data_IF_478096104439
#
_entry.id   IF_478096104439
#
_cell.length_a   1.000
_cell.length_b   1.000
_cell.length_c   1.000
_cell.angle_alpha   90.00
_cell.angle_beta   90.00
_cell.angle_gamma   90.00
#
_symmetry.space_group_name_H-M   'P 1'
#
loop_
_entity.id
_entity.type
_entity.pdbx_description
1 polymer ?
#
# COMPACT_ATOMS: atom_id res chain seq x y z
N UNK A 1 11.65 24.78 -11.33
CA UNK A 1 11.15 23.58 -12.19
C UNK A 1 9.64 22.77 -11.08
N UNK A 2 8.73 22.78 -11.10
CA UNK A 2 8.05 21.91 -10.22
C UNK A 2 8.33 20.98 -9.94
N UNK A 3 8.27 20.25 -8.49
CA UNK A 3 8.63 19.32 -8.05
C UNK A 3 8.43 17.52 -8.74
N UNK A 4 8.97 17.18 -9.16
CA UNK A 4 8.34 15.73 -9.47
C UNK A 4 7.48 15.19 -8.35
N UNK A 5 6.19 14.23 -9.29
CA UNK A 5 5.32 13.70 -8.00
C UNK A 5 5.75 12.36 -8.41
N UNK A 6 5.95 11.42 -7.07
CA UNK A 6 5.71 9.92 -7.10
C UNK A 6 3.94 9.38 -7.34
N UNK A 7 3.50 9.22 -8.75
CA UNK A 7 2.44 8.56 -8.81
C UNK A 7 2.46 7.18 -8.73
N UNK A 8 1.92 6.49 -7.46
CA UNK A 8 1.78 5.10 -7.38
C UNK A 8 0.20 4.76 -7.14
N UNK A 9 -0.17 3.26 -8.20
CA UNK A 9 -1.29 3.05 -8.29
C UNK A 9 -1.13 1.80 -6.58
N UNK A 10 -2.38 2.56 -6.15
CA UNK A 10 -3.10 2.23 -5.02
C UNK A 10 -3.51 0.12 -5.21
N UNK A 11 -2.80 -0.20 -4.74
CA UNK A 11 -2.97 -2.00 -5.02
C UNK A 11 -3.41 -2.08 -6.74
N UNK A 12 -2.19 -1.81 -7.32
CA UNK A 12 -2.48 -1.78 -8.93
C UNK A 12 -3.12 -0.31 -9.23
N UNK A 13 -4.35 -0.39 -9.90
CA UNK A 13 -5.42 0.63 -9.72
C UNK A 13 -6.85 -0.13 -9.84
N UNK A 14 -6.75 -0.11 -8.22
CA UNK A 14 -7.91 -0.19 -8.41
C UNK A 14 -9.52 -0.17 -8.50
N UNK A 15 -9.27 1.18 -8.49
CA UNK A 15 -10.82 2.02 -9.19
C UNK A 15 -11.24 1.30 -10.46
N UNK A 16 -9.99 0.15 -11.42
CA UNK A 16 -10.23 -0.14 -12.88
C UNK A 16 -9.99 -1.29 -12.85
N UNK A 17 -9.04 -1.98 -12.12
CA UNK A 17 -9.18 -3.44 -12.26
C UNK A 17 -9.04 -3.99 -10.82
N UNK A 18 -9.38 -5.35 -10.40
CA UNK A 18 -8.82 -6.38 -9.72
C UNK A 18 -7.93 -5.79 -8.67
N UNK A 19 -8.11 -5.35 -7.70
CA UNK A 19 -6.81 -4.78 -6.69
C UNK A 19 -6.06 -6.40 -6.50
N UNK A 20 -4.44 -5.89 -6.02
CA UNK A 20 -3.88 -6.84 -5.45
C UNK A 20 -3.40 -8.08 -6.75
N UNK A 21 -3.77 -7.89 -7.66
CA UNK A 21 -3.90 -8.72 -8.89
C UNK A 21 -2.79 -8.81 -9.72
N UNK A 22 -2.25 -9.39 -10.53
CA UNK A 22 -1.34 -8.93 -11.76
C UNK A 22 -1.77 -8.42 -13.03
N UNK A 23 -3.28 -8.63 -13.01
CA UNK A 23 -3.81 -7.67 -13.95
C UNK A 23 -3.56 -6.79 -13.48
N UNK A 24 -4.21 -6.11 -12.60
CA UNK A 24 -4.16 -4.63 -12.31
C UNK A 24 -2.76 -3.61 -12.40
N UNK A 25 -1.97 -4.87 -11.50
CA UNK A 25 -0.54 -4.09 -11.66
C UNK A 25 -0.03 -4.18 -13.05
N UNK A 26 -0.34 -4.41 -14.13
CA UNK A 26 0.02 -4.47 -15.57
C UNK A 26 -0.78 -3.41 -15.86
N UNK A 27 -2.31 -3.01 -15.98
CA UNK A 27 -2.99 -2.37 -15.75
C UNK A 27 -2.29 -0.99 -15.65
N UNK A 28 -1.89 -0.73 -14.46
CA UNK A 28 -1.25 0.42 -13.59
C UNK A 28 0.04 0.94 -14.55
N UNK A 29 0.67 -0.25 -15.07
CA UNK A 29 1.84 0.14 -15.77
C UNK A 29 1.39 0.95 -16.96
N UNK A 30 0.69 0.55 -17.66
CA UNK A 30 0.16 0.58 -18.95
C UNK A 30 -0.28 2.18 -18.87
N UNK A 31 -1.03 2.43 -17.82
CA UNK A 31 -0.88 3.98 -17.41
C UNK A 31 0.22 5.14 -17.38
N UNK A 32 1.13 4.00 -16.93
CA UNK A 32 2.10 5.07 -16.65
C UNK A 32 2.07 5.64 -15.28
N UNK A 33 2.10 4.82 -14.02
CA UNK A 33 2.42 5.05 -12.70
C UNK A 33 3.91 5.14 -12.34
N UNK A 34 4.26 5.68 -11.30
CA UNK A 34 5.78 5.09 -11.16
C UNK A 34 6.39 4.21 -10.42
N UNK A 35 5.37 3.72 -9.51
CA UNK A 35 5.57 2.62 -8.70
C UNK A 35 4.16 1.95 -7.88
N UNK A 36 3.95 1.08 -8.07
CA UNK A 36 2.81 0.61 -7.01
C UNK A 36 2.80 0.58 -5.90
N UNK A 37 2.20 0.84 -4.89
CA UNK A 37 1.38 0.27 -3.46
C UNK A 37 0.60 -1.08 -3.29
N UNK A 38 1.10 -1.69 -2.56
CA UNK A 38 0.34 -2.88 -2.80
C UNK A 38 0.58 -3.73 -1.27
N UNK A 39 -0.20 -4.48 -0.55
CA UNK A 39 -0.27 -5.10 0.69
C UNK A 39 0.14 -6.42 0.55
N UNK A 40 0.82 -6.59 1.75
CA UNK A 40 1.70 -8.04 1.90
C UNK A 40 1.15 -8.80 3.10
N UNK A 41 0.43 -10.01 3.03
CA UNK A 41 0.01 -11.20 3.96
C UNK A 41 1.10 -12.23 3.71
N UNK A 42 0.98 -12.98 4.81
CA UNK A 42 1.73 -14.53 4.44
C UNK A 42 0.74 -15.64 5.07
N UNK A 43 1.03 -16.58 4.25
CA UNK A 43 0.41 -17.92 4.16
C UNK A 43 1.14 -18.85 5.32
N UNK A 44 0.41 -20.23 5.67
CA UNK A 44 0.78 -20.65 6.47
C UNK A 44 1.79 -21.61 6.54
N UNK A 45 2.67 -22.44 4.86
CA UNK A 45 3.40 -22.62 4.62
C UNK A 45 4.90 -21.41 4.69
N UNK A 46 4.24 -20.15 5.08
CA UNK A 46 5.34 -18.67 5.13
C UNK A 46 5.98 -18.05 3.68
N UNK A 47 4.78 -18.21 2.61
CA UNK A 47 4.63 -17.81 1.46
C UNK A 47 4.67 -16.31 1.50
N UNK A 48 4.77 -14.87 1.26
CA UNK A 48 4.36 -13.63 0.93
C UNK A 48 3.38 -13.57 0.10
N UNK A 49 2.41 -13.18 -0.19
CA UNK A 49 1.69 -12.94 -0.68
C UNK A 49 0.52 -11.73 -0.54
N UNK A 50 0.27 -11.29 -1.87
CA UNK A 50 -0.27 -9.88 -1.75
C UNK A 50 -2.02 -9.65 -1.51
N UNK A 51 -2.36 -9.50 -0.23
CA UNK A 51 -3.60 -9.31 -0.31
C UNK A 51 -3.89 -8.30 1.25
N UNK A 52 -4.78 -7.59 0.99
CA UNK A 52 -5.20 -6.33 1.84
C UNK A 52 -5.75 -6.73 3.24
N UNK A 53 -6.90 -8.01 2.97
CA UNK A 53 -8.00 -8.37 4.50
C UNK A 53 -6.65 -9.35 4.85
N UNK A 54 -6.95 -9.89 6.00
CA UNK A 54 -5.80 -10.91 6.75
C UNK A 54 -7.02 -11.84 6.73
N UNK A 55 -8.44 -11.93 5.89
CA UNK A 55 -8.76 -13.17 5.64
C UNK A 55 -9.82 -12.94 4.23
N UNK A 56 -9.89 -13.75 3.51
CA UNK A 56 -10.42 -13.81 1.95
C UNK A 56 -12.16 -13.10 2.27
N UNK A 57 -12.33 -12.03 1.76
CA UNK A 57 -13.20 -11.04 1.49
C UNK A 57 -14.54 -11.69 0.68
N UNK A 58 -15.51 -11.35 1.44
CA UNK A 58 -16.58 -12.20 0.65
C UNK A 58 -17.44 -11.39 -0.38
N UNK A 59 -16.64 -10.13 -0.30
CA UNK A 59 -17.25 -9.16 -1.61
C UNK A 59 -16.28 -9.36 -2.75
N UNK A 60 -14.86 -9.92 -2.73
CA UNK A 60 -13.65 -10.28 -3.63
C UNK A 60 -13.76 -11.17 -3.96
N UNK A 61 -13.73 -12.71 -3.21
CA UNK A 61 -13.06 -13.72 -3.18
C UNK A 61 -14.33 -14.73 -3.72
N UNK A 62 -14.01 -15.47 -4.34
CA UNK A 62 -14.60 -16.73 -5.11
C UNK A 62 -14.60 -18.13 -4.49
N UNK A 63 -14.88 -19.17 -3.98
CA UNK A 63 -14.69 -20.51 -4.02
C UNK A 63 -14.12 -21.48 -4.90
N UNK A 64 -13.49 -22.57 -4.93
CA UNK A 64 -13.28 -23.21 -6.22
C UNK A 64 -14.01 -23.92 -6.90
N UNK A 65 -15.93 -23.63 -6.34
CA UNK A 65 -16.39 -24.18 -6.82
C UNK A 65 -17.20 -22.82 -7.66
N UNK A 66 -16.81 -21.61 -7.71
CA UNK A 66 -16.76 -20.24 -8.20
C UNK A 66 -18.42 -19.90 -7.61
N UNK A 67 -18.31 -20.02 -6.71
CA UNK A 67 -19.70 -19.10 -5.56
C UNK A 67 -19.07 -18.58 -5.00
N UNK A 68 -19.27 -17.36 -4.94
CA UNK A 68 -19.13 -16.02 -3.62
C UNK A 68 -19.30 -16.75 -2.31
N UNK A 69 -18.13 -16.34 -1.43
CA UNK A 69 -17.86 -16.29 0.08
C UNK A 69 -19.57 -15.93 0.25
N UNK A 70 -20.18 -17.18 1.06
CA UNK A 70 -20.95 -15.96 2.39
C UNK A 70 -20.93 -15.12 3.25
N UNK A 71 -20.00 -15.45 3.98
CA UNK A 71 -18.98 -14.68 5.04
C UNK A 71 -17.94 -14.18 4.51
N UNK A 72 -17.29 -13.70 5.63
CA UNK A 72 -15.37 -13.86 5.45
C UNK A 72 -15.20 -15.41 5.68
N UNK A 73 -13.94 -15.20 4.99
CA UNK A 73 -13.52 -16.36 4.62
C UNK A 73 -12.31 -16.84 5.62
N UNK A 74 -11.50 -18.06 5.64
CA UNK A 74 -10.71 -18.11 6.39
C UNK A 74 -9.30 -17.21 6.17
N UNK A 75 -8.72 -16.67 7.86
CA UNK A 75 -7.45 -15.91 7.83
C UNK A 75 -6.23 -16.74 6.70
N UNK A 76 -6.10 -15.86 5.82
CA UNK A 76 -4.45 -15.73 4.82
C UNK A 76 -3.49 -16.79 5.67
N UNK A 77 -3.05 -16.61 6.82
CA UNK A 77 -2.63 -17.17 7.21
C UNK A 77 -2.50 -18.80 7.79
N UNK A 78 -3.66 -18.98 7.83
CA UNK A 78 -3.96 -20.62 7.78
C UNK A 78 -3.90 -21.04 6.81
N UNK A 79 -4.07 -20.57 5.56
CA UNK A 79 -4.05 -21.28 4.02
C UNK A 79 -2.42 -21.61 4.08
N UNK A 80 -2.44 -22.87 3.04
CA UNK A 80 -0.75 -22.89 2.43
C UNK A 80 -1.15 -21.76 0.90
N UNK A 81 0.02 -22.00 0.21
CA UNK A 81 -0.49 -21.42 -1.04
C UNK A 81 -0.88 -22.03 -2.22
N UNK A 82 -1.01 -23.26 -2.24
CA UNK A 82 -1.94 -24.55 -2.86
C UNK A 82 -3.05 -24.11 -2.56
N UNK A 83 -3.99 -24.63 -1.26
CA UNK A 83 -5.24 -23.66 -1.13
C UNK A 83 -5.41 -22.23 -1.71
N UNK A 84 -4.80 -21.54 -0.78
CA UNK A 84 -5.33 -20.40 -1.41
C UNK A 84 -5.42 -19.83 -3.26
N UNK A 85 -4.85 -21.21 -4.08
CA UNK A 85 -4.70 -20.72 -4.96
C UNK A 85 -5.90 -21.54 -5.78
N UNK A 86 -6.55 -22.04 -4.91
CA UNK A 86 -7.95 -22.22 -5.43
C UNK A 86 -9.26 -20.84 -5.43
N UNK A 87 -9.10 -19.53 -5.27
CA UNK A 87 -10.10 -18.87 -4.54
C UNK A 87 -9.61 -18.02 -6.18
N UNK A 88 -10.46 -17.25 -6.54
CA UNK A 88 -11.16 -16.53 -7.57
C UNK A 88 -10.74 -15.04 -7.21
N UNK A 89 -10.57 -14.13 -7.19
CA UNK A 89 -10.59 -12.38 -6.81
C UNK A 89 -10.42 -11.55 -7.75
N UNK A 90 -10.76 -12.41 -9.19
CA UNK A 90 -10.59 -11.47 -10.27
C UNK A 90 -12.17 -9.99 -10.62
N UNK A 91 -13.16 -10.18 -9.57
CA UNK A 91 -14.22 -9.37 -9.44
C UNK A 91 -14.76 -8.92 -8.16
N UNK A 92 -15.02 -8.01 -8.40
CA UNK A 92 -16.07 -7.70 -7.03
C UNK A 92 -17.62 -8.00 -7.29
N UNK A 93 -18.19 -8.25 -6.54
CA UNK A 93 -19.44 -9.07 -6.06
C UNK A 93 -20.39 -8.10 -6.59
N UNK A 94 -21.11 -8.22 -6.95
CA UNK A 94 -22.23 -7.67 -7.94
C UNK A 94 -23.31 -6.89 -6.76
N UNK A 95 -23.66 -6.00 -6.47
CA UNK A 95 -24.72 -5.24 -5.55
C UNK A 95 -24.26 -5.30 -4.24
N UNK A 96 -22.78 -5.63 -3.63
CA UNK A 96 -22.24 -5.42 -2.62
C UNK A 96 -21.85 -4.03 -2.33
N UNK A 97 -21.97 -3.08 -1.44
CA UNK A 97 -21.34 -2.17 -1.01
C UNK A 97 -19.56 -1.69 -1.32
N UNK A 98 -18.92 -2.72 -1.76
CA UNK A 98 -17.95 -2.48 -1.95
C UNK A 98 -17.82 -2.54 -3.15
N UNK A 99 -18.41 -3.35 -3.89
CA UNK A 99 -18.46 -3.20 -5.56
C UNK A 99 -19.01 -1.35 -5.67
N UNK A 100 -19.89 -1.08 -5.28
CA UNK A 100 -20.10 0.20 -5.31
C UNK A 100 -19.02 1.44 -5.32
N UNK A 101 -18.07 1.24 -4.47
CA UNK A 101 -17.49 2.32 -4.68
C UNK A 101 -16.62 2.32 -5.69
N UNK A 102 -16.56 0.73 -6.53
CA UNK A 102 -15.68 1.05 -7.89
C UNK A 102 -16.40 0.77 -8.93
N UNK A 103 -17.21 1.33 -9.39
CA UNK A 103 -18.12 1.09 -10.96
C UNK A 103 -17.25 0.68 -12.08
N UNK A 104 -16.34 1.42 -12.02
CA UNK A 104 -15.15 1.47 -13.49
C UNK A 104 -14.67 0.40 -13.67
N UNK A 105 -14.54 -0.67 -12.43
CA UNK A 105 -13.51 -1.42 -12.43
C UNK A 105 -14.17 -2.82 -13.37
N UNK A 106 -13.73 -3.21 -14.25
CA UNK A 106 -13.31 -4.11 -15.20
C UNK A 106 -13.17 -5.50 -14.72
N UNK A 107 -13.73 -6.48 -14.73
CA UNK A 107 -13.34 -8.18 -14.03
C UNK A 107 -12.61 -8.13 -14.95
N UNK A 108 -11.69 -9.02 -14.01
CA UNK A 108 -10.77 -10.60 -14.98
C UNK A 108 -11.03 -11.86 -14.07
N UNK A 109 -11.88 -12.36 -14.44
CA UNK A 109 -12.27 -14.04 -13.61
C UNK A 109 -11.06 -14.79 -14.11
N UNK A 110 -11.20 -15.69 -12.84
CA UNK A 110 -9.75 -16.71 -12.99
C UNK A 110 -8.40 -15.75 -12.44
N UNK A 111 -8.40 -14.75 -11.61
CA UNK A 111 -7.76 -13.66 -11.29
C UNK A 111 -7.11 -14.61 -9.92
N UNK A 112 -6.30 -14.69 -9.27
CA UNK A 112 -5.57 -15.62 -8.24
C UNK A 112 -4.78 -14.60 -7.20
N UNK A 113 -4.54 -15.05 -5.70
CA UNK A 113 -3.91 -13.98 -5.19
C UNK A 113 -2.12 -13.90 -5.42
N UNK A 114 -2.06 -13.04 -5.52
CA UNK A 114 -0.28 -13.70 -6.17
C UNK A 114 0.55 -13.50 -5.34
N UNK A 115 1.81 -14.75 -5.72
CA UNK A 115 2.51 -14.70 -4.31
C UNK A 115 3.89 -12.94 -4.82
N UNK A 116 4.51 -12.30 -3.19
CA UNK A 116 5.10 -11.42 -3.64
C UNK A 116 6.50 -11.65 -4.94
N UNK A 117 6.88 -12.87 -4.89
CA UNK A 117 7.65 -13.03 -6.24
C UNK A 117 7.04 -12.49 -7.30
N UNK A 118 5.78 -13.22 -7.31
CA UNK A 118 5.66 -12.71 -9.17
C UNK A 118 5.33 -11.46 -8.91
N UNK A 119 4.62 -10.71 -8.20
CA UNK A 119 4.37 -9.08 -8.42
C UNK A 119 5.91 -8.45 -8.30
N UNK A 120 6.81 -8.75 -7.92
CA UNK A 120 8.01 -8.23 -8.27
C UNK A 120 8.99 -8.34 -9.36
N UNK A 121 8.05 -9.36 -9.83
CA UNK A 121 9.01 -9.81 -11.42
C UNK A 121 7.89 -8.98 -12.20
N UNK A 122 7.07 -8.31 -11.82
CA UNK A 122 6.12 -8.24 -13.56
C UNK A 122 6.57 -7.31 -14.38
N UNK A 123 7.92 -6.26 -13.92
CA UNK A 123 8.30 -5.69 -14.85
C UNK A 123 9.57 -5.17 -14.08
N UNK A 124 10.70 -5.02 -15.24
CA UNK A 124 12.49 -4.92 -14.42
C UNK A 124 12.43 -3.64 -14.33
N UNK A 125 11.40 -2.55 -14.55
CA UNK A 125 11.65 -1.07 -13.57
C UNK A 125 10.61 -0.26 -13.12
N UNK A 126 9.37 -1.87 -13.07
CA UNK A 126 8.68 -0.96 -11.67
C UNK A 126 9.18 -0.92 -10.58
N UNK A 127 8.80 -0.05 -9.53
CA UNK A 127 9.38 0.53 -8.03
C UNK A 127 8.00 0.11 -7.44
N UNK A 128 8.31 -0.59 -6.07
CA UNK A 128 7.45 -0.87 -5.02
C UNK A 128 7.19 -0.40 -4.00
N UNK A 129 6.11 -0.16 -3.02
CA UNK A 129 5.71 0.45 -1.93
C UNK A 129 5.11 -1.31 -1.22
N UNK A 130 5.64 -1.19 -0.34
CA UNK A 130 5.42 -2.64 0.50
C UNK A 130 4.69 -2.81 1.90
N UNK A 131 3.00 -2.66 1.76
CA UNK A 131 2.78 -2.19 2.96
C UNK A 131 3.02 -3.77 3.92
N UNK A 132 3.21 -3.90 5.21
CA UNK A 132 3.50 -5.17 5.85
C UNK A 132 2.08 -5.11 7.08
N UNK A 133 1.15 -6.07 6.11
CA UNK A 133 -0.55 -5.73 7.19
C UNK A 133 -0.21 -6.83 8.21
N UNK A 134 0.13 -6.30 9.80
CA UNK A 134 -0.05 -6.41 10.88
C UNK A 134 -0.69 -5.68 11.87
N UNK A 135 -1.46 -6.60 12.33
CA UNK A 135 -2.66 -5.81 13.23
C UNK A 135 -2.17 -6.19 14.71
N UNK A 136 -1.67 -4.94 15.35
CA UNK A 136 -0.73 -5.40 16.82
C UNK A 136 -2.11 -5.73 18.30
N UNK A 137 -3.11 -5.22 17.63
CA UNK A 137 -5.00 -5.05 18.41
C UNK A 137 -5.34 -6.63 17.73
N UNK A 138 -4.80 -7.48 16.86
CA UNK A 138 -5.18 -8.98 16.89
C UNK A 138 -4.21 -9.54 15.97
N UNK A 139 -3.45 -10.07 16.76
CA UNK A 139 -1.97 -10.75 16.61
C UNK A 139 -2.15 -12.26 16.00
N UNK A 140 -3.37 -12.86 16.22
CA UNK A 140 -3.98 -13.76 15.70
C UNK A 140 -4.41 -13.51 13.74
N UNK A 141 -4.69 -12.75 13.32
CA UNK A 141 -4.72 -12.41 12.31
C UNK A 141 -3.85 -12.80 11.23
N UNK A 142 -2.49 -12.11 11.71
CA UNK A 142 -1.71 -11.89 10.38
C UNK A 142 -0.40 -12.88 11.69
N UNK A 143 0.81 -13.11 10.68
CA UNK A 143 2.39 -12.96 11.19
C UNK A 143 2.57 -11.85 12.33
N UNK A 144 3.79 -12.06 13.00
CA UNK A 144 4.10 -10.89 13.69
C UNK A 144 4.66 -9.90 12.82
N UNK A 145 5.24 -8.71 13.30
CA UNK A 145 5.66 -7.25 12.86
C UNK A 145 7.06 -8.05 11.99
N UNK A 146 7.43 -8.87 12.93
CA UNK A 146 9.07 -9.66 12.53
C UNK A 146 9.41 -10.81 11.89
N UNK A 147 8.56 -11.75 11.74
CA UNK A 147 8.37 -12.52 10.78
C UNK A 147 8.01 -11.87 9.50
N UNK A 148 6.77 -11.31 9.71
CA UNK A 148 6.33 -10.37 8.51
C UNK A 148 7.57 -9.30 7.49
N UNK A 149 8.58 -9.00 8.34
CA UNK A 149 9.74 -7.86 7.73
C UNK A 149 10.72 -9.59 7.24
N UNK A 150 10.81 -9.98 7.93
CA UNK A 150 11.96 -11.24 7.47
C UNK A 150 11.35 -11.57 6.48
N UNK A 151 10.55 -12.38 5.87
CA UNK A 151 9.85 -13.15 4.59
C UNK A 151 9.57 -11.60 3.61
N UNK A 152 9.32 -10.61 3.75
CA UNK A 152 9.47 -9.92 2.66
C UNK A 152 10.70 -9.33 2.35
N UNK A 153 11.96 -8.94 2.87
CA UNK A 153 12.98 -9.08 2.80
C UNK A 153 13.80 -10.03 2.34
N UNK A 154 13.40 -11.28 2.45
CA UNK A 154 13.89 -12.88 1.78
C UNK A 154 13.75 -12.57 0.37
N UNK A 155 12.46 -12.37 0.16
CA UNK A 155 11.81 -12.31 -1.09
C UNK A 155 12.22 -11.29 -1.92
N UNK A 156 12.51 -9.89 -1.55
CA UNK A 156 12.86 -8.71 -2.33
C UNK A 156 14.58 -9.04 -2.40
N UNK A 157 15.43 -10.14 -2.15
CA UNK A 157 16.65 -10.39 -2.34
C UNK A 157 16.51 -11.34 -3.22
N UNK A 158 15.97 -12.31 -2.85
CA UNK A 158 15.65 -13.22 -3.98
C UNK A 158 15.58 -13.00 -5.28
N UNK A 159 14.11 -12.34 -5.47
CA UNK A 159 14.34 -11.61 -6.79
C UNK A 159 15.67 -10.43 -7.36
N UNK A 160 15.80 -9.57 -7.03
CA UNK A 160 17.17 -8.97 -6.71
C UNK A 160 16.52 -7.50 -6.97
N UNK A 161 15.38 -7.30 -6.23
CA UNK A 161 14.45 -6.20 -6.17
C UNK A 161 14.92 -5.19 -5.02
N UNK A 162 15.44 -5.70 -4.20
CA UNK A 162 15.58 -4.73 -2.90
C UNK A 162 16.21 -3.16 -3.18
N UNK A 163 16.65 -2.38 -4.05
CA UNK A 163 16.78 -1.67 -4.52
C UNK A 163 15.21 -0.88 -5.47
N UNK A 164 14.85 -1.49 -5.22
CA UNK A 164 13.58 -0.76 -6.23
C UNK A 164 11.64 -1.03 -4.96
N UNK A 165 11.98 -1.63 -3.76
CA UNK A 165 10.98 -0.88 -2.72
C UNK A 165 11.05 -0.29 -2.03
N UNK A 166 10.21 0.38 -1.55
CA UNK A 166 10.17 1.30 -0.33
C UNK A 166 9.26 -0.23 0.76
N UNK A 167 9.28 -0.20 2.19
CA UNK A 167 8.77 -0.54 3.09
C UNK A 167 7.29 -0.10 4.10
N UNK A 168 6.38 0.03 3.78
CA UNK A 168 5.17 0.44 5.43
C UNK A 168 4.51 -0.20 5.52
N UNK A 169 4.03 0.77 7.07
CA UNK A 169 2.78 0.04 7.63
C UNK A 169 2.90 1.12 8.38
N UNK A 170 0.76 0.94 9.25
CA UNK A 170 0.74 0.97 10.49
C UNK A 170 1.31 0.46 11.57
N UNK A 171 1.75 -0.53 11.58
CA UNK A 171 1.91 -0.94 12.13
C UNK A 171 4.04 -0.33 12.46
N UNK A 172 4.17 0.19 13.04
CA UNK A 172 5.79 0.97 12.95
C UNK A 172 6.51 0.05 13.60
N UNK A 173 6.63 -1.70 14.34
CA UNK A 173 7.63 -2.50 14.50
C UNK A 173 7.65 -3.51 13.30
N UNK A 174 7.27 -3.01 12.02
CA UNK A 174 7.69 -4.36 10.51
C UNK A 174 8.55 -2.90 10.11
N UNK A 175 8.51 -1.55 9.74
CA UNK A 175 9.41 -0.95 9.56
C UNK A 175 10.79 -0.79 10.05
N UNK A 176 10.67 -0.80 10.95
CA UNK A 176 12.11 -0.64 12.46
C UNK A 176 12.53 -2.07 12.49
N UNK A 177 11.90 -3.32 12.11
CA UNK A 177 12.71 -4.47 12.01
C UNK A 177 13.35 -4.77 10.57
N UNK A 178 12.85 -4.01 9.46
CA UNK A 178 13.48 -3.93 8.09
C UNK A 178 14.30 -3.22 8.28
N UNK A 179 14.32 -2.17 8.58
CA UNK A 179 15.73 -1.09 9.34
C UNK A 179 17.06 -2.12 9.99
N UNK A 180 16.31 -2.96 10.72
CA UNK A 180 17.40 -3.90 10.96
C UNK A 180 18.22 -4.86 10.42
N UNK A 181 16.91 -5.10 9.44
CA UNK A 181 17.53 -6.46 8.55
C UNK A 181 18.66 -5.47 7.01
N UNK A 182 18.07 -4.25 6.87
CA UNK A 182 18.27 -3.71 5.47
C UNK A 182 18.19 -2.01 5.55
N UNK A 183 19.05 -1.67 6.36
CA UNK A 183 19.29 0.23 6.66
C UNK A 183 19.07 0.77 5.50
N UNK A 184 19.68 0.14 4.50
CA UNK A 184 19.47 1.06 3.28
C UNK A 184 18.20 1.03 3.04
N UNK A 185 17.25 0.15 3.04
CA UNK A 185 15.87 0.72 2.58
C UNK A 185 14.88 1.76 2.65
N UNK A 186 14.37 2.53 2.28
CA UNK A 186 13.15 3.72 2.36
C UNK A 186 12.26 3.00 2.96
N UNK A 187 11.80 3.56 4.07
CA UNK A 187 10.88 3.69 4.88
C UNK A 187 9.55 4.40 5.00
N UNK A 188 8.30 4.27 4.45
CA UNK A 188 7.47 5.12 4.61
C UNK A 188 6.69 4.62 6.21
N UNK A 189 5.65 5.67 6.83
CA UNK A 189 5.17 5.79 7.97
C UNK A 189 3.51 6.02 7.89
N UNK A 190 2.88 4.87 7.73
CA UNK A 190 1.60 5.20 7.78
C UNK A 190 1.29 5.66 8.45
N UNK A 191 0.06 7.07 8.28
CA UNK A 191 -0.53 7.40 10.11
C UNK A 191 -1.93 7.74 9.23
N UNK A 192 -3.21 7.65 10.00
CA UNK A 192 -4.41 7.49 9.84
C UNK A 192 -4.97 8.37 11.55
N UNK A 193 -6.38 9.12 10.94
CA UNK A 193 -7.03 9.68 12.25
C UNK A 193 -6.51 8.22 13.11
N UNK A 194 -7.16 7.05 13.01
CA UNK A 194 -7.57 5.86 13.67
C UNK A 194 -6.22 5.75 14.27
N UNK A 195 -5.27 5.50 13.32
CA UNK A 195 -3.62 5.15 14.18
C UNK A 195 -3.00 6.02 15.17
N UNK A 196 -3.54 7.00 14.54
CA UNK A 196 -2.77 8.15 15.63
C UNK A 196 -3.35 8.14 16.90
N UNK A 197 -5.00 8.22 16.90
CA UNK A 197 -5.45 8.05 18.19
C UNK A 197 -5.23 7.09 18.98
N UNK A 198 -4.54 6.27 18.43
CA UNK A 198 -3.89 4.50 18.66
C UNK A 198 -2.30 4.48 19.13
N UNK A 199 -1.95 5.63 18.60
CA UNK A 199 -0.48 5.67 18.23
C UNK A 199 0.34 5.01 19.27
N UNK A 200 -0.12 4.44 20.84
CA UNK A 200 0.70 3.66 21.70
C UNK A 200 0.29 1.63 20.91
N UNK A 201 -0.76 1.47 20.72
CA UNK A 201 -0.80 0.50 19.93
C UNK A 201 -0.15 0.05 18.56
N UNK A 202 -0.50 1.00 17.72
CA UNK A 202 -0.20 0.89 16.20
C UNK A 202 1.31 0.97 16.40
N UNK A 203 2.04 2.25 16.74
CA UNK A 203 3.44 2.31 16.88
C UNK A 203 4.42 1.84 17.56
N UNK A 204 3.74 1.04 18.54
CA UNK A 204 4.81 0.38 19.53
C UNK A 204 6.43 1.19 20.07
N UNK A 205 5.94 2.47 20.17
CA UNK A 205 7.42 3.58 20.47
C UNK A 205 6.92 5.25 21.07
N UNK A 206 7.72 5.59 20.33
CA UNK A 206 7.35 7.28 20.38
C UNK A 206 5.67 7.77 19.84
N UNK A 207 5.01 8.54 20.78
CA UNK A 207 3.34 8.96 20.29
C UNK A 207 3.52 10.44 20.02
N UNK A 208 2.35 11.03 19.20
CA UNK A 208 2.62 12.59 19.18
C UNK A 208 2.63 13.52 20.40
N UNK A 209 2.40 13.06 21.19
CA UNK A 209 2.18 13.83 22.63
C UNK A 209 3.47 13.94 23.39
N UNK A 210 4.56 13.25 22.96
CA UNK A 210 5.91 12.94 23.67
C UNK A 210 6.71 13.93 22.48
N UNK A 211 6.03 14.99 21.34
CA UNK A 211 6.55 15.42 20.35
C UNK A 211 5.73 16.71 20.39
N UNK A 212 4.94 17.61 21.36
CA UNK A 212 3.91 18.43 20.96
C UNK A 212 2.81 18.20 20.13
N UNK A 213 2.70 17.14 20.19
CA UNK A 213 1.45 16.56 19.36
C UNK A 213 1.39 16.33 17.84
N UNK A 214 2.82 16.65 17.49
CA UNK A 214 3.32 16.56 15.87
C UNK A 214 3.52 15.36 15.44
N UNK A 215 3.16 14.53 14.67
CA UNK A 215 3.17 13.43 13.99
C UNK A 215 4.43 13.57 13.06
N UNK A 216 4.19 14.29 12.37
CA UNK A 216 5.73 14.68 11.72
C UNK A 216 6.89 14.82 12.17
N UNK A 217 6.99 15.22 13.80
CA UNK A 217 8.26 14.89 14.51
C UNK A 217 8.46 13.51 14.81
N UNK A 218 7.21 13.17 15.29
CA UNK A 218 7.34 11.16 15.77
C UNK A 218 8.27 10.74 14.94
N UNK A 219 7.78 10.78 12.98
CA UNK A 219 8.24 10.04 11.72
C UNK A 219 9.40 10.28 11.74
N UNK A 220 9.90 11.46 12.02
CA UNK A 220 11.36 12.57 11.77
C UNK A 220 12.74 11.74 12.60
N UNK A 221 11.65 11.09 14.34
CA UNK A 221 12.58 10.82 15.23
C UNK A 221 12.61 9.40 14.88
N UNK A 222 11.79 8.86 14.15
CA UNK A 222 11.90 7.36 13.94
C UNK A 222 13.02 7.20 12.88
N UNK A 223 13.25 8.22 12.37
CA UNK A 223 14.33 8.05 11.25
C UNK A 223 14.05 7.85 9.57
N UNK A 224 12.88 7.22 9.51
CA UNK A 224 12.42 7.23 8.13
C UNK A 224 12.40 8.62 7.10
N UNK A 225 12.71 8.00 6.53
CA UNK A 225 12.42 9.46 5.05
C UNK A 225 11.64 10.03 4.68
N UNK A 226 10.02 8.94 4.59
CA UNK A 226 8.66 9.45 4.44
C UNK A 226 7.76 9.52 5.46
N UNK A 227 7.15 10.12 5.72
CA UNK A 227 5.68 10.49 5.86
C UNK A 227 4.48 9.74 4.96
N UNK A 228 3.98 9.05 5.37
CA UNK A 228 2.82 8.53 4.41
C UNK A 228 1.03 8.85 5.21
N UNK A 229 1.09 9.89 5.71
CA UNK A 229 -0.27 10.22 5.94
C UNK A 229 -1.74 9.77 4.84
N UNK A 230 -2.96 9.65 5.78
CA UNK A 230 -4.13 9.85 5.24
C UNK A 230 -4.54 11.36 4.83
N UNK A 231 -4.85 11.57 3.19
CA UNK A 231 -4.72 12.65 2.67
C UNK A 231 -6.05 13.93 3.64
N UNK A 232 -7.06 13.57 4.07
CA UNK A 232 -8.12 14.28 4.82
C UNK A 232 -6.69 15.28 6.00
N UNK A 233 -5.73 14.33 6.42
CA UNK A 233 -5.76 14.54 7.66
C UNK A 233 -4.57 15.91 7.37
N UNK A 234 -4.43 16.19 6.07
CA UNK A 234 -3.16 17.30 5.55
C UNK A 234 -3.36 18.81 4.83
N UNK A 235 -2.78 19.48 6.11
CA UNK A 235 -2.76 20.62 5.89
C UNK A 235 -1.22 21.09 5.16
N UNK A 236 -1.36 22.32 4.66
CA UNK A 236 -0.26 23.17 3.89
C UNK A 236 0.77 23.13 4.94
N UNK A 237 0.51 23.60 6.16
CA UNK A 237 1.33 23.75 7.33
C UNK A 237 2.13 22.24 8.02
N UNK A 238 1.10 21.33 7.83
CA UNK A 238 1.94 19.88 8.49
C UNK A 238 2.89 19.49 7.61
N UNK A 239 2.52 19.52 5.50
CA UNK A 239 3.58 19.26 4.46
C UNK A 239 5.05 20.10 4.88
N UNK A 240 4.70 21.63 5.05
CA UNK A 240 5.79 22.28 5.45
C UNK A 240 6.47 22.12 6.57
N UNK A 241 6.00 21.81 7.63
CA UNK A 241 6.31 21.03 8.77
C UNK A 241 7.39 20.04 8.69
N UNK A 242 6.80 18.51 7.66
CA UNK A 242 7.19 17.48 7.52
C UNK A 242 8.52 17.57 6.61
N UNK A 243 8.68 18.72 5.56
CA UNK A 243 9.41 18.74 4.40
C UNK A 243 10.87 19.85 5.44
N UNK A 244 10.26 20.15 6.26
CA UNK A 244 11.66 21.18 7.31
C UNK A 244 12.45 20.21 7.86
N UNK A 245 11.63 19.20 8.51
CA UNK A 245 12.14 17.86 9.03
C UNK A 245 12.73 16.97 8.21
N UNK A 246 13.01 17.21 6.95
CA UNK A 246 13.75 16.55 5.57
C UNK A 246 12.76 15.22 5.29
N UNK A 247 11.37 14.98 5.69
CA UNK A 247 10.56 13.64 5.19
C UNK A 247 9.68 14.44 3.71
N UNK A 248 9.59 13.28 2.74
CA UNK A 248 8.94 13.47 1.65
C UNK A 248 7.16 13.13 2.55
N UNK A 249 6.62 13.71 1.62
CA UNK A 249 5.07 13.29 2.36
C UNK A 249 4.45 12.31 0.86
N UNK A 250 4.51 11.46 1.07
CA UNK A 250 3.36 10.37 0.24
C UNK A 250 1.67 10.44 0.63
N UNK A 251 0.70 11.41 0.03
CA UNK A 251 -0.24 11.18 0.69
C UNK A 251 -1.34 9.87 -0.05
N UNK A 252 -2.13 9.43 0.75
CA UNK A 252 -3.42 8.13 0.72
C UNK A 252 -4.49 8.01 1.04
N UNK A 253 -5.86 7.56 0.55
CA UNK A 253 -5.54 7.35 -1.04
C UNK A 253 -6.34 8.65 -1.49
N UNK A 254 -5.97 9.04 -2.75
CA UNK A 254 -6.28 10.30 -3.49
C UNK A 254 -6.97 10.52 -4.65
N UNK A 255 -8.24 9.94 -4.62
CA UNK A 255 -9.07 9.59 -5.97
C UNK A 255 -9.91 10.81 -6.79
N UNK A 256 -10.07 11.92 -5.57
CA UNK A 256 -10.86 13.11 -5.98
C UNK A 256 -9.95 14.05 -6.54
N UNK A 257 -10.26 14.71 -7.88
CA UNK A 257 -9.68 15.84 -8.95
C UNK A 257 -9.65 17.03 -8.04
N UNK A 258 -10.00 17.37 -7.22
CA UNK A 258 -10.04 18.70 -6.91
C UNK A 258 -8.67 18.42 -5.37
N UNK A 259 -9.27 17.32 -4.56
CA UNK A 259 -7.98 17.07 -3.51
C UNK A 259 -6.71 16.54 -4.30
N UNK A 260 -6.26 16.10 -5.16
CA UNK A 260 -5.39 16.38 -6.04
C UNK A 260 -4.67 17.58 -6.12
N UNK A 261 -5.28 18.55 -6.99
CA UNK A 261 -4.86 19.40 -6.76
C UNK A 261 -4.61 20.81 -5.84
N UNK A 262 -5.43 20.27 -4.84
CA UNK A 262 -5.33 20.69 -3.46
C UNK A 262 -3.74 20.18 -2.78
N UNK A 263 -3.31 19.28 -2.61
CA UNK A 263 -2.24 18.50 -2.23
C UNK A 263 -1.13 19.02 -3.08
N UNK A 264 -1.21 18.98 -4.35
CA UNK A 264 -0.25 18.91 -5.66
C UNK A 264 0.53 20.92 -5.57
N UNK A 265 -0.98 21.76 -5.19
CA UNK A 265 -0.48 23.12 -4.34
C UNK A 265 -0.08 23.05 -3.06
N UNK A 266 -0.05 21.81 -2.06
CA UNK A 266 0.18 22.31 -1.05
C UNK A 266 1.48 21.57 -1.09
N UNK A 267 2.20 21.04 -2.10
CA UNK A 267 3.73 20.56 -2.47
C UNK A 267 3.96 19.01 -1.61
N UNK A 268 2.99 18.07 -2.11
CA UNK A 268 3.39 16.74 -1.72
C UNK A 268 4.10 16.39 -2.64
N UNK A 269 4.94 15.33 -1.92
CA UNK A 269 5.89 14.74 -3.13
C UNK A 269 5.49 13.51 -3.71
N UNK A 270 4.30 12.75 -3.31
CA UNK A 270 3.91 12.04 -4.23
C UNK A 270 2.45 11.28 -3.42
N UNK A 271 1.51 10.57 -4.48
CA UNK A 271 -0.19 10.71 -4.08
C UNK A 271 0.11 8.71 -4.33
N UNK A 272 -0.44 8.20 -3.17
CA UNK A 272 -1.53 6.64 -3.98
C UNK A 272 -2.70 6.69 -3.97
N UNK A 273 -2.98 6.40 -5.74
CA UNK A 273 -4.72 6.57 -5.64
C UNK A 273 -4.72 5.14 -6.34
N UNK A 274 -6.68 5.19 -6.24
CA UNK A 274 -6.78 4.10 -7.30
C UNK A 274 -7.41 4.11 -8.33
N UNK A 275 -7.35 5.44 -8.54
CA UNK A 275 -7.09 6.16 -10.28
C UNK A 275 -6.21 6.63 -10.63
N UNK A 276 -5.38 6.14 -11.38
CA UNK A 276 -3.79 6.56 -11.72
C UNK A 276 -4.20 7.15 -12.87
N UNK A 277 -5.62 6.29 -13.75
CA UNK A 277 -5.59 7.25 -15.13
C UNK A 277 -6.45 8.81 -14.77
N UNK A 278 -6.81 9.34 -13.67
CA UNK A 278 -7.26 10.44 -12.89
C UNK A 278 -5.90 11.59 -12.81
N UNK A 279 -5.20 10.88 -12.08
CA UNK A 279 -4.22 11.64 -11.07
C UNK A 279 -3.43 12.13 -12.22
N UNK A 280 -2.62 11.21 -13.54
CA UNK A 280 -1.79 11.31 -14.63
C UNK A 280 -2.52 12.36 -15.08
N UNK A 281 -3.68 12.75 -15.86
CA UNK A 281 -4.44 13.82 -16.22
C UNK A 281 -3.81 15.02 -15.48
N UNK A 282 -4.50 14.69 -14.15
CA UNK A 282 -4.39 15.94 -13.22
C UNK A 282 -2.86 16.57 -13.33
N UNK A 283 -1.63 15.61 -13.42
CA UNK A 283 -0.70 16.08 -13.26
C UNK A 283 -0.09 16.71 -14.08
N UNK A 284 -0.68 16.30 -15.80
CA UNK A 284 -0.10 16.73 -16.92
C UNK A 284 -0.68 18.27 -16.49
N UNK A 285 -2.07 18.22 -16.36
CA UNK A 285 -2.91 19.40 -16.74
C UNK A 285 -1.97 20.62 -15.87
N UNK A 286 -1.73 20.33 -14.70
CA UNK A 286 -1.01 21.38 -13.79
C UNK A 286 0.50 21.15 -13.56
N UNK A 287 0.99 20.70 -14.82
CA UNK A 287 2.65 20.61 -15.24
C UNK A 287 3.25 20.16 -14.19
N UNK A 288 3.45 19.14 -13.56
CA UNK A 288 3.84 18.72 -12.97
C UNK A 288 4.29 16.96 -13.61
N UNK A 289 5.94 16.60 -13.54
CA UNK A 289 6.75 16.07 -13.92
C UNK A 289 6.48 14.44 -13.24
N UNK A 290 6.32 13.21 -13.83
CA UNK A 290 6.45 11.80 -12.92
C UNK A 290 7.88 11.94 -11.98
N UNK A 291 8.21 11.59 -11.38
CA UNK A 291 9.34 11.11 -10.59
C UNK A 291 10.24 10.12 -11.28
N UNK A 292 9.72 9.00 -12.26
CA UNK A 292 10.18 8.06 -13.35
C UNK A 292 10.40 8.79 -14.62
N UNK A 293 10.35 9.88 -14.69
CA UNK A 293 10.17 10.56 -16.31
C UNK A 293 9.90 10.13 -17.17
N UNK A 294 8.79 9.07 -17.14
CA UNK A 294 7.91 8.32 -18.08
C UNK A 294 6.37 9.29 -18.61
#
# INVERSE_FOLDING_TARGET
MRRAIDLQGHRGARGLFPENTLAGFSAALAIGVDSFELDVAVTADGVPVVSHDPALNPDLARGPGGDWLAARGPLIRTLRLAELAAYDVGRLRPGSAYAAQFPDQAPRDGARIPTLAEVLTVDPAARFNLELKTYPAHPDWTVDATAMAEAVVAVAEQTGTIGRITVESFDWRGPRQVRRLRPELPLAWLTSPDSVAEAAVWWGGPIPADYGGSVPRVVAAEGGPIWAPHHADLTAALIEEAHTLGLGVLAWTVNDVEAIRRLLRAGIDGLITDRPDIARKVLAEERFPLASGR
#
